data_IF_304698408379
#
_entry.id   IF_304698408379
#
_cell.length_a   1.000
_cell.length_b   1.000
_cell.length_c   1.000
_cell.angle_alpha   90.00
_cell.angle_beta   90.00
_cell.angle_gamma   90.00
#
_symmetry.space_group_name_H-M   'P 1'
#
loop_
_entity.id
_entity.type
_entity.pdbx_description
1 polymer ?
#
# COMPACT_ATOMS: atom_id res chain seq x y z
N UNK A 1 51.43 -55.37 -50.46
CA UNK A 1 50.38 -54.74 -50.94
C UNK A 1 49.39 -54.83 -49.60
N UNK A 2 49.53 -54.83 -47.65
CA UNK A 2 48.60 -55.78 -46.57
C UNK A 2 48.96 -54.73 -45.55
N UNK A 3 49.81 -53.23 -45.27
CA UNK A 3 50.03 -53.04 -44.06
C UNK A 3 49.36 -51.57 -44.13
N UNK A 4 48.51 -50.73 -44.72
CA UNK A 4 48.06 -49.49 -44.58
C UNK A 4 46.72 -49.13 -44.27
N UNK A 5 45.99 -50.46 -44.35
CA UNK A 5 44.25 -50.16 -43.81
C UNK A 5 43.67 -50.32 -42.68
N UNK A 6 44.64 -50.96 -41.65
CA UNK A 6 43.84 -51.13 -40.50
C UNK A 6 44.60 -49.94 -39.25
N UNK A 7 45.25 -48.92 -39.69
CA UNK A 7 45.62 -47.83 -39.22
C UNK A 7 44.44 -46.60 -39.19
N UNK A 8 43.97 -46.56 -40.93
CA UNK A 8 43.14 -45.81 -41.13
C UNK A 8 41.92 -46.28 -40.75
N UNK A 9 41.12 -47.35 -40.22
CA UNK A 9 39.83 -47.82 -39.66
C UNK A 9 39.92 -47.17 -38.28
N UNK A 10 41.05 -47.64 -37.48
CA UNK A 10 41.57 -46.73 -36.50
C UNK A 10 41.34 -45.28 -36.16
N UNK A 11 41.62 -44.56 -37.13
CA UNK A 11 41.52 -43.22 -37.40
C UNK A 11 40.05 -42.89 -37.30
N UNK A 12 39.34 -43.39 -38.22
CA UNK A 12 37.87 -42.78 -38.64
C UNK A 12 36.93 -43.21 -37.36
N UNK A 13 37.24 -44.35 -36.40
CA UNK A 13 36.65 -44.68 -35.63
C UNK A 13 36.71 -43.82 -34.30
N UNK A 14 37.81 -42.98 -34.14
CA UNK A 14 37.87 -42.41 -32.91
C UNK A 14 37.67 -41.10 -33.70
N UNK A 15 37.55 -40.58 -34.79
CA UNK A 15 37.24 -39.46 -34.63
C UNK A 15 35.40 -38.89 -34.86
N UNK A 16 35.01 -40.74 -35.14
CA UNK A 16 33.40 -40.90 -35.46
C UNK A 16 32.73 -40.64 -33.74
N UNK A 17 33.97 -41.28 -32.80
CA UNK A 17 33.21 -40.61 -31.02
C UNK A 17 33.47 -39.70 -30.59
N UNK A 18 34.18 -38.42 -31.49
CA UNK A 18 34.50 -37.31 -30.50
C UNK A 18 33.37 -36.50 -31.34
N UNK A 19 32.82 -36.39 -31.92
CA UNK A 19 31.28 -36.36 -32.52
C UNK A 19 30.00 -36.60 -31.45
N UNK A 20 30.20 -37.87 -30.83
CA UNK A 20 29.01 -37.95 -29.93
C UNK A 20 29.21 -37.70 -28.83
N UNK A 21 30.33 -36.99 -28.17
CA UNK A 21 30.66 -36.40 -26.89
C UNK A 21 30.22 -35.10 -26.32
N UNK A 22 28.98 -34.69 -27.65
CA UNK A 22 28.37 -33.15 -27.55
C UNK A 22 26.89 -34.66 -26.74
N UNK A 23 28.01 -34.71 -25.39
CA UNK A 23 26.47 -35.23 -24.14
C UNK A 23 25.96 -33.89 -23.88
N UNK A 24 24.91 -34.04 -23.92
CA UNK A 24 23.63 -33.13 -23.34
C UNK A 24 24.03 -32.27 -21.93
N UNK A 25 24.95 -31.19 -22.00
CA UNK A 25 24.88 -30.69 -20.46
C UNK A 25 23.74 -30.07 -20.62
N UNK A 26 22.94 -30.41 -19.00
CA UNK A 26 21.57 -29.88 -18.92
C UNK A 26 21.86 -28.43 -18.77
N UNK A 27 20.83 -28.27 -19.45
CA UNK A 27 20.84 -26.75 -19.81
C UNK A 27 19.88 -26.60 -18.28
N UNK A 28 20.63 -26.99 -17.41
CA UNK A 28 19.73 -26.46 -15.90
C UNK A 28 19.50 -25.26 -16.33
N UNK A 29 17.65 -25.24 -16.46
CA UNK A 29 17.61 -24.06 -16.54
C UNK A 29 17.28 -23.22 -15.36
N UNK A 30 17.87 -21.97 -15.83
CA UNK A 30 18.50 -20.85 -15.21
C UNK A 30 17.59 -20.43 -13.95
N UNK A 31 16.95 -20.86 -13.42
CA UNK A 31 16.00 -20.41 -12.22
C UNK A 31 16.44 -19.10 -11.77
N UNK A 32 16.22 -17.60 -11.80
CA UNK A 32 16.45 -16.54 -11.24
C UNK A 32 15.87 -16.45 -9.61
N UNK A 33 17.02 -16.33 -9.16
CA UNK A 33 16.17 -15.96 -7.91
C UNK A 33 16.17 -14.49 -7.10
N UNK A 34 15.36 -14.34 -6.55
CA UNK A 34 15.04 -12.96 -6.03
C UNK A 34 16.73 -12.78 -4.81
N UNK A 35 17.08 -11.58 -5.34
CA UNK A 35 17.82 -11.05 -4.55
C UNK A 35 17.81 -10.73 -3.48
N UNK A 36 16.18 -10.52 -3.01
CA UNK A 36 16.07 -9.65 -1.76
C UNK A 36 17.19 -10.85 -0.55
N UNK A 37 17.43 -9.76 0.48
CA UNK A 37 17.61 -10.49 1.86
C UNK A 37 17.26 -9.52 2.88
N UNK A 38 16.09 -10.82 3.40
CA UNK A 38 15.43 -10.70 4.67
C UNK A 38 15.58 -11.78 5.96
N UNK A 39 16.67 -11.30 6.37
CA UNK A 39 16.91 -12.27 7.53
C UNK A 39 15.64 -12.17 8.71
N UNK A 40 14.98 -12.80 8.88
CA UNK A 40 13.84 -12.23 10.09
C UNK A 40 14.11 -12.35 11.55
N UNK A 41 15.78 -12.76 11.78
CA UNK A 41 16.16 -12.54 12.89
C UNK A 41 16.95 -11.33 13.31
N UNK A 42 17.61 -10.41 12.12
CA UNK A 42 18.15 -9.12 12.19
C UNK A 42 17.54 -8.01 11.68
N UNK A 43 16.23 -8.17 11.00
CA UNK A 43 15.52 -7.35 10.73
C UNK A 43 14.94 -6.30 11.74
N UNK A 44 14.57 -4.56 11.26
CA UNK A 44 14.88 -4.35 10.77
C UNK A 44 16.20 -3.77 10.39
N UNK A 45 16.76 -3.45 8.88
CA UNK A 45 17.98 -3.03 8.65
C UNK A 45 18.06 -1.58 9.23
N UNK A 46 19.56 -1.38 9.39
CA UNK A 46 19.99 0.13 9.40
C UNK A 46 19.65 0.56 7.96
N UNK A 47 19.97 -0.01 6.84
CA UNK A 47 19.92 0.37 5.78
C UNK A 47 18.41 0.29 4.85
N UNK A 48 17.92 1.21 3.76
CA UNK A 48 16.80 -0.15 2.93
C UNK A 48 17.60 -0.74 2.15
N UNK A 49 19.22 -0.10 1.87
CA UNK A 49 19.42 -0.77 0.72
C UNK A 49 20.10 -2.12 0.59
N UNK A 50 20.26 -2.56 1.99
CA UNK A 50 20.41 -3.71 2.86
C UNK A 50 19.25 -4.93 2.40
N UNK A 51 18.50 -4.76 2.21
CA UNK A 51 17.32 -5.34 1.93
C UNK A 51 17.43 -5.72 0.53
N UNK A 52 18.08 -4.81 -0.50
CA UNK A 52 17.80 -4.90 -1.95
C UNK A 52 16.60 -5.39 -2.66
N UNK A 53 15.78 -4.81 -2.58
CA UNK A 53 13.71 -4.68 -2.70
C UNK A 53 14.00 -4.11 -4.06
N UNK A 54 15.22 -2.97 -4.14
CA UNK A 54 15.24 -2.31 -5.61
C UNK A 54 16.67 -2.73 -6.09
N UNK A 55 16.70 -2.23 -7.32
CA UNK A 55 17.70 -2.18 -8.53
C UNK A 55 18.60 -1.11 -9.11
N UNK A 56 19.80 -1.15 -9.36
CA UNK A 56 20.61 0.28 -9.82
C UNK A 56 20.12 1.80 -8.30
N UNK A 57 20.23 2.60 -9.23
CA UNK A 57 20.06 3.60 -7.99
C UNK A 57 18.55 3.79 -7.03
N UNK A 58 18.76 3.74 -5.82
CA UNK A 58 17.90 3.42 -4.90
C UNK A 58 16.44 4.65 -5.01
N UNK A 59 16.44 5.81 -5.79
CA UNK A 59 15.37 6.83 -5.95
C UNK A 59 14.89 6.26 -6.47
N UNK A 60 14.67 5.56 -7.94
CA UNK A 60 14.43 5.20 -9.10
C UNK A 60 13.08 4.30 -8.33
N UNK A 61 13.39 3.49 -7.23
CA UNK A 61 12.83 2.13 -6.93
C UNK A 61 12.23 1.20 -8.13
N UNK A 62 13.19 0.77 -8.76
CA UNK A 62 13.20 -0.09 -9.62
C UNK A 62 13.30 -1.52 -9.25
N UNK A 63 12.20 -2.24 -9.29
CA UNK A 63 11.64 -3.20 -8.24
C UNK A 63 12.55 -4.30 -8.61
N UNK A 64 13.22 -5.13 -8.09
CA UNK A 64 14.40 -6.25 -7.80
C UNK A 64 13.20 -7.55 -8.31
N UNK A 65 14.01 -8.84 -8.88
CA UNK A 65 13.43 -9.62 -9.39
C UNK A 65 12.33 -10.19 -8.46
N UNK A 66 11.07 -10.78 -8.42
CA UNK A 66 9.90 -10.88 -7.64
C UNK A 66 9.59 -10.10 -6.34
N UNK A 67 10.29 -8.92 -6.49
CA UNK A 67 9.59 -7.39 -6.02
C UNK A 67 8.53 -7.10 -6.62
N UNK A 68 6.87 -7.01 -6.21
CA UNK A 68 5.71 -6.75 -7.29
C UNK A 68 5.57 -5.39 -6.89
N UNK A 69 5.50 -4.76 -7.72
CA UNK A 69 4.61 -3.57 -7.70
C UNK A 69 3.04 -3.72 -7.40
N UNK A 70 2.71 -2.57 -6.89
CA UNK A 70 0.86 -2.68 -6.95
C UNK A 70 0.28 -1.13 -6.45
N UNK A 71 -0.75 -1.42 -6.60
CA UNK A 71 -1.43 0.36 -6.32
C UNK A 71 -3.00 -0.21 -5.80
N UNK A 72 -3.36 0.77 -4.73
CA UNK A 72 -4.82 0.59 -4.77
C UNK A 72 -5.72 1.49 -5.33
N UNK A 73 -7.11 1.05 -5.35
CA UNK A 73 -8.30 1.74 -6.16
C UNK A 73 -8.19 3.32 -5.84
N UNK A 74 -8.43 3.44 -4.09
CA UNK A 74 -8.63 4.30 -3.79
C UNK A 74 -7.20 4.62 -2.53
N UNK A 75 -6.39 5.82 -2.76
CA UNK A 75 -5.11 6.20 -1.39
C UNK A 75 -5.51 6.68 -0.42
N UNK A 76 -5.05 6.05 0.36
CA UNK A 76 -5.31 6.82 1.86
C UNK A 76 -4.64 8.34 1.80
N UNK A 77 -4.97 9.18 2.13
CA UNK A 77 -4.78 10.69 2.32
C UNK A 77 -3.20 10.66 2.86
N UNK A 78 -2.38 11.30 2.56
CA UNK A 78 -1.06 11.91 3.55
C UNK A 78 -0.46 13.17 3.30
N UNK A 79 -1.06 13.98 3.55
CA UNK A 79 -0.42 15.19 3.04
C UNK A 79 -0.39 15.48 1.45
N UNK A 80 -0.89 15.11 0.52
CA UNK A 80 -0.82 14.72 -0.90
C UNK A 80 0.45 14.14 -1.02
N UNK A 81 1.09 13.40 -0.65
CA UNK A 81 2.60 12.69 -0.57
C UNK A 81 1.73 11.08 -1.38
N UNK A 82 2.03 11.08 -3.06
CA UNK A 82 2.23 10.23 -3.57
C UNK A 82 3.12 8.42 -3.15
N UNK A 83 2.49 7.45 -3.68
CA UNK A 83 2.59 6.27 -3.04
C UNK A 83 2.68 5.44 -4.05
N UNK A 84 4.15 4.89 -4.33
CA UNK A 84 5.00 3.90 -4.83
C UNK A 84 4.75 2.91 -3.64
N UNK A 85 3.80 1.40 -4.17
CA UNK A 85 3.47 0.21 -3.27
C UNK A 85 4.73 -0.84 -4.01
N UNK A 86 4.99 -1.83 -2.93
CA UNK A 86 5.39 -3.13 -3.32
C UNK A 86 5.10 -4.01 -2.41
N UNK A 87 5.01 -5.24 -2.73
CA UNK A 87 4.91 -6.42 -2.29
C UNK A 87 6.11 -7.56 -2.47
N UNK A 88 6.54 -8.29 -1.30
CA UNK A 88 7.49 -9.14 -1.66
C UNK A 88 7.00 -10.78 -1.13
N UNK A 89 7.30 -11.59 -1.50
CA UNK A 89 7.55 -12.89 -0.20
C UNK A 89 8.41 -14.08 -0.59
N UNK A 90 9.06 -14.52 0.45
CA UNK A 90 9.73 -15.85 0.31
C UNK A 90 9.57 -16.47 -0.52
N UNK A 91 10.45 -17.35 -1.49
CA UNK A 91 9.94 -18.81 -2.58
C UNK A 91 9.31 -19.61 -1.38
N UNK A 92 7.94 -20.05 -2.64
CA UNK A 92 7.54 -21.11 -2.39
C UNK A 92 6.09 -20.39 -1.22
N UNK A 93 6.02 -19.52 -0.38
CA UNK A 93 5.00 -18.72 0.02
C UNK A 93 3.92 -17.62 -0.39
N UNK A 94 2.76 -18.08 0.16
CA UNK A 94 1.66 -17.13 -0.21
C UNK A 94 0.69 -16.75 0.50
N UNK A 95 0.19 -15.76 0.23
CA UNK A 95 -0.67 -14.95 1.09
C UNK A 95 -2.34 -15.78 0.62
N UNK A 96 -3.13 -16.42 1.55
CA UNK A 96 -4.17 -16.71 1.89
C UNK A 96 -5.32 -15.80 1.24
N UNK A 97 -6.63 -15.97 0.37
CA UNK A 97 -7.61 -15.06 0.25
C UNK A 97 -8.85 -15.43 1.34
N UNK A 98 -9.56 -14.68 2.34
CA UNK A 98 -10.83 -15.05 2.94
C UNK A 98 -12.01 -14.22 2.26
N UNK A 99 -12.40 -12.98 2.44
CA UNK A 99 -13.23 -12.25 1.65
C UNK A 99 -12.63 -10.53 1.15
N UNK A 100 -13.36 -10.04 0.16
CA UNK A 100 -13.17 -8.92 -0.66
C UNK A 100 -12.70 -7.79 0.73
N UNK A 101 -13.59 -8.10 1.91
CA UNK A 101 -13.35 -6.78 2.58
C UNK A 101 -12.26 -7.26 3.51
N UNK A 102 -11.68 -8.23 3.87
CA UNK A 102 -10.36 -8.50 4.70
C UNK A 102 -9.25 -8.10 4.28
N UNK A 103 -8.16 -7.91 5.19
CA UNK A 103 -6.64 -8.04 4.39
C UNK A 103 -6.43 -9.51 4.42
N UNK A 104 -5.64 -9.26 3.04
CA UNK A 104 -4.67 -10.82 2.90
C UNK A 104 -4.11 -11.77 4.17
N UNK A 105 -4.67 -12.59 4.03
CA UNK A 105 -3.36 -13.77 5.18
C UNK A 105 -2.06 -13.38 4.95
N UNK A 106 -0.78 -13.26 4.94
CA UNK A 106 0.62 -13.02 4.33
C UNK A 106 1.11 -14.16 5.04
N UNK A 107 2.40 -14.90 4.55
CA UNK A 107 3.15 -15.90 5.23
C UNK A 107 4.38 -14.86 6.19
N UNK A 108 4.19 -15.80 7.35
CA UNK A 108 5.93 -15.22 7.49
C UNK A 108 6.66 -14.99 6.53
N UNK A 109 7.55 -14.07 6.95
CA UNK A 109 8.63 -13.19 5.56
C UNK A 109 8.17 -12.61 4.74
N UNK A 110 6.81 -12.15 4.66
CA UNK A 110 6.13 -11.05 3.63
C UNK A 110 6.69 -10.02 4.21
N UNK A 111 6.77 -8.67 3.35
CA UNK A 111 7.08 -7.51 3.38
C UNK A 111 6.59 -6.90 2.10
N UNK A 112 5.51 -6.02 3.05
CA UNK A 112 4.90 -4.71 2.29
C UNK A 112 5.66 -3.28 2.55
N UNK A 113 5.90 -2.43 1.40
CA UNK A 113 6.91 -1.64 1.17
C UNK A 113 5.87 -0.47 0.60
N UNK A 114 5.99 0.22 1.04
CA UNK A 114 5.69 1.91 0.80
C UNK A 114 6.33 3.17 0.74
N UNK A 115 6.52 3.90 -0.48
CA UNK A 115 7.60 4.85 -0.37
C UNK A 115 6.35 6.50 -0.52
N UNK A 116 6.74 7.07 0.28
CA UNK A 116 6.00 8.31 0.10
C UNK A 116 6.70 9.54 -0.48
N UNK A 117 6.19 10.41 -1.39
CA UNK A 117 7.00 10.86 -2.17
C UNK A 117 6.64 11.90 -2.88
N UNK A 118 7.05 13.56 -3.34
CA UNK A 118 6.25 14.54 -3.76
C UNK A 118 7.41 14.38 -5.43
N UNK A 119 6.40 14.96 -6.33
CA UNK A 119 7.00 15.32 -7.27
C UNK A 119 6.71 17.66 -7.28
N UNK A 120 7.49 17.44 -8.59
CA UNK A 120 7.87 19.11 -8.70
C UNK A 120 7.91 19.69 -7.23
N UNK A 121 8.58 19.23 -6.64
CA UNK A 121 9.71 19.49 -5.07
C UNK A 121 10.40 20.86 -5.65
N UNK A 122 10.05 21.81 -5.14
CA UNK A 122 10.86 23.04 -5.25
C UNK A 122 12.28 23.40 -4.08
N UNK A 123 13.51 23.99 -5.14
CA UNK A 123 13.25 25.13 -6.16
C UNK A 123 13.31 24.07 -7.61
N UNK A 124 13.89 23.26 -7.21
CA UNK A 124 15.06 22.63 -8.36
C UNK A 124 13.66 21.87 -9.53
N UNK A 125 12.37 21.08 -9.19
CA UNK A 125 11.68 21.01 -9.60
C UNK A 125 11.28 19.44 -9.71
N UNK A 126 11.96 18.28 -8.15
CA UNK A 126 12.50 17.38 -8.92
C UNK A 126 11.37 16.24 -8.29
N UNK A 127 11.13 15.16 -8.22
CA UNK A 127 10.61 14.46 -7.43
C UNK A 127 11.53 14.09 -6.13
N UNK A 128 11.53 14.20 -5.04
CA UNK A 128 11.90 13.86 -3.68
C UNK A 128 10.80 12.77 -3.12
N UNK A 129 12.12 11.66 -2.63
CA UNK A 129 10.80 10.29 -1.32
C UNK A 129 11.17 10.90 -0.32
N UNK A 130 10.53 11.22 0.87
CA UNK A 130 10.49 11.78 2.27
C UNK A 130 10.67 10.26 2.68
N UNK A 131 10.23 9.36 2.74
CA UNK A 131 9.80 8.11 4.04
C UNK A 131 9.54 7.02 2.73
N UNK A 132 10.18 5.73 3.53
CA UNK A 132 9.93 4.66 3.19
C UNK A 132 9.23 3.98 4.46
N UNK A 133 8.47 3.09 4.49
CA UNK A 133 7.72 2.24 5.29
C UNK A 133 7.73 0.83 4.86
N UNK A 134 8.12 0.39 5.91
CA UNK A 134 8.22 -1.57 5.78
C UNK A 134 7.11 -2.39 6.57
N UNK A 135 6.55 -2.76 6.45
CA UNK A 135 5.75 -4.00 7.13
C UNK A 135 6.08 -5.29 6.87
N UNK A 136 7.06 -5.88 7.81
CA UNK A 136 7.33 -7.22 7.84
C UNK A 136 6.76 -8.29 8.50
N UNK A 137 6.50 -9.36 8.30
CA UNK A 137 5.68 -10.62 8.83
C UNK A 137 6.59 -11.54 9.33
N UNK A 138 6.89 -11.02 10.50
CA UNK A 138 7.61 -12.58 11.64
C UNK A 138 6.49 -13.33 12.56
N UNK A 139 6.86 -14.66 12.74
CA UNK A 139 6.33 -15.79 13.71
C UNK A 139 5.10 -15.16 14.69
N UNK A 140 5.86 -13.89 15.22
CA UNK A 140 5.39 -13.10 16.42
C UNK A 140 4.17 -12.29 15.60
N UNK A 141 4.10 -12.08 14.54
CA UNK A 141 3.44 -11.03 14.35
C UNK A 141 4.18 -9.96 12.93
N UNK A 142 3.47 -8.67 12.93
CA UNK A 142 4.04 -7.94 12.09
C UNK A 142 4.81 -6.71 13.09
N UNK A 143 5.51 -6.46 12.55
CA UNK A 143 6.74 -5.74 12.88
C UNK A 143 6.41 -4.28 11.73
N UNK A 144 6.84 -2.80 12.34
CA UNK A 144 6.91 -1.20 11.49
C UNK A 144 8.46 -1.42 11.17
N UNK A 145 9.12 -1.18 9.90
CA UNK A 145 10.16 0.14 10.25
C UNK A 145 10.22 0.76 8.90
N UNK A 146 10.59 2.16 9.68
CA UNK A 146 10.58 3.53 8.86
C UNK A 146 11.89 4.15 8.57
N UNK A 147 11.71 4.16 7.00
CA UNK A 147 13.45 4.98 6.88
C UNK A 147 12.90 6.22 6.18
N UNK A 148 14.04 7.10 6.89
CA UNK A 148 14.00 8.52 6.29
C UNK A 148 15.06 8.66 5.25
N UNK A 149 15.16 9.02 4.15
CA UNK A 149 15.59 9.53 2.56
C UNK A 149 16.28 10.74 3.06
N UNK A 150 17.44 10.38 2.75
CA UNK A 150 18.75 11.49 3.04
C UNK A 150 18.37 12.38 2.25
N UNK A 151 18.63 13.62 2.38
CA UNK A 151 18.81 15.09 1.01
C UNK A 151 19.04 14.56 -0.48
N UNK A 152 20.45 14.10 -0.50
CA UNK A 152 21.02 13.25 -1.58
C UNK A 152 20.04 12.30 -2.45
N UNK A 153 19.51 11.79 -1.78
CA UNK A 153 18.41 10.83 -2.45
C UNK A 153 18.96 9.68 -2.95
N UNK A 154 19.85 9.01 -2.67
CA UNK A 154 20.95 8.03 -2.64
C UNK A 154 20.73 6.67 -1.55
N UNK A 155 20.21 7.31 0.19
CA UNK A 155 19.98 5.55 0.72
C UNK A 155 18.57 6.43 1.87
N UNK A 156 17.98 5.42 2.33
CA UNK A 156 17.32 5.98 3.73
C UNK A 156 17.37 4.86 4.89
N UNK A 157 17.24 5.92 5.64
CA UNK A 157 18.16 5.36 7.03
C UNK A 157 16.61 5.22 8.02
N UNK A 158 16.98 3.70 8.55
CA UNK A 158 16.01 3.43 10.31
C UNK A 158 15.87 4.35 11.02
N UNK A 159 14.82 4.89 11.07
CA UNK A 159 14.32 5.92 11.98
C UNK A 159 12.88 5.70 12.65
N UNK A 160 13.02 5.29 13.59
CA UNK A 160 11.59 4.87 14.60
C UNK A 160 11.34 6.00 15.17
N UNK A 161 11.63 7.01 15.22
CA UNK A 161 11.03 8.19 16.25
C UNK A 161 10.27 9.20 14.97
N UNK A 162 9.62 9.95 15.74
CA UNK A 162 9.11 10.96 14.94
C UNK A 162 9.39 11.91 14.33
N UNK A 163 9.49 12.00 13.62
CA UNK A 163 10.76 13.43 12.38
C UNK A 163 9.90 14.18 11.73
N UNK A 164 10.62 15.31 11.16
CA UNK A 164 9.61 16.43 10.78
C UNK A 164 11.09 16.89 9.27
N UNK A 165 10.31 16.54 7.94
CA UNK A 165 10.67 17.28 7.23
C UNK A 165 9.94 18.31 6.23
N UNK A 166 10.60 19.70 6.29
CA UNK A 166 10.09 20.31 5.40
C UNK A 166 10.02 20.20 3.81
N UNK A 167 8.89 20.29 3.17
CA UNK A 167 8.68 20.21 1.98
C UNK A 167 7.70 21.40 1.38
N UNK A 168 8.10 21.74 0.07
CA UNK A 168 7.84 22.88 -0.76
C UNK A 168 8.01 22.14 -2.22
N UNK A 169 6.55 22.25 -2.78
CA UNK A 169 6.04 21.83 -3.94
C UNK A 169 5.18 22.24 -5.00
N UNK A 170 4.90 22.31 -6.01
CA UNK A 170 3.98 22.56 -7.03
C UNK A 170 2.60 21.40 -7.03
N UNK A 171 1.56 22.49 -6.75
CA UNK A 171 0.32 21.18 -6.69
C UNK A 171 -0.69 21.94 -7.07
N UNK A 172 -0.98 21.70 -8.22
CA UNK A 172 -2.51 22.05 -9.40
C UNK A 172 -1.62 23.33 -10.12
N UNK A 173 -0.69 24.24 -10.28
CA UNK A 173 0.26 25.26 -10.42
C UNK A 173 0.21 26.13 -9.11
N UNK A 174 0.08 25.68 -8.18
CA UNK A 174 -0.02 26.39 -6.79
C UNK A 174 1.58 26.02 -6.10
N UNK A 175 2.14 27.17 -5.52
CA UNK A 175 3.31 26.28 -4.58
C UNK A 175 2.46 26.00 -3.20
N UNK A 176 2.30 25.05 -3.02
CA UNK A 176 2.22 24.52 -1.41
C UNK A 176 3.49 24.18 -0.48
N UNK A 177 3.71 24.33 0.74
CA UNK A 177 4.34 24.42 2.11
C UNK A 177 4.28 23.48 3.27
N UNK A 178 5.08 22.51 4.16
CA UNK A 178 4.01 21.67 4.90
C UNK A 178 5.35 21.14 5.52
N UNK A 179 5.33 21.31 7.29
CA UNK A 179 6.38 20.35 7.83
C UNK A 179 5.96 19.09 7.93
N UNK A 180 6.26 18.33 6.69
CA UNK A 180 5.53 16.77 6.79
C UNK A 180 5.99 16.20 8.11
N UNK A 181 5.41 14.68 8.44
CA UNK A 181 5.48 14.74 9.75
C UNK A 181 5.77 13.06 9.48
N UNK A 182 7.11 12.65 9.36
CA UNK A 182 7.33 11.29 9.60
C UNK A 182 6.56 10.46 10.80
N UNK A 183 5.48 9.46 11.11
CA UNK A 183 5.50 9.42 12.16
C UNK A 183 6.55 8.31 12.74
N UNK A 184 6.36 8.04 13.96
CA UNK A 184 6.97 7.49 15.07
C UNK A 184 6.61 6.22 14.79
N UNK A 185 6.98 5.62 16.20
CA UNK A 185 6.69 3.90 16.41
C UNK A 185 5.46 3.52 16.60
N UNK A 186 5.23 4.74 17.63
CA UNK A 186 3.55 5.04 18.62
C UNK A 186 2.61 5.15 17.39
N UNK A 187 2.88 5.86 16.96
CA UNK A 187 1.77 6.81 15.65
C UNK A 187 1.67 5.35 15.13
N UNK A 188 2.49 4.45 14.27
CA UNK A 188 2.56 3.28 13.41
C UNK A 188 1.57 1.93 14.24
N UNK A 189 1.81 2.06 15.60
CA UNK A 189 0.95 1.11 16.10
C UNK A 189 -0.36 1.79 16.63
N UNK A 190 -0.78 3.01 16.95
CA UNK A 190 -1.95 3.06 16.71
C UNK A 190 -2.70 3.06 15.56
N UNK A 191 -2.20 3.34 14.80
CA UNK A 191 -2.77 3.31 12.89
C UNK A 191 -3.09 1.56 12.77
N UNK A 192 -2.19 0.77 13.35
CA UNK A 192 -2.55 -0.56 12.58
C UNK A 192 -2.62 -1.58 13.44
N UNK A 193 -2.86 -1.06 14.80
CA UNK A 193 -3.30 -2.07 15.95
C UNK A 193 -5.10 -2.22 15.45
N UNK A 194 -5.77 -3.42 15.23
CA UNK A 194 -7.01 -4.43 15.56
C UNK A 194 -7.03 -4.93 16.22
N UNK A 195 -7.69 -5.02 17.44
CA UNK A 195 -7.84 -5.36 18.79
C UNK A 195 -6.36 -5.37 19.26
N UNK A 196 -5.59 -6.78 19.63
CA UNK A 196 -4.45 -7.33 20.66
C UNK A 196 -2.98 -7.53 19.10
N UNK A 197 -3.46 -7.08 17.86
CA UNK A 197 -2.74 -7.63 16.61
C UNK A 197 -2.30 -6.98 16.13
N UNK A 198 -1.51 -6.42 15.44
CA UNK A 198 -0.79 -5.93 14.04
C UNK A 198 -1.19 -5.89 12.76
N UNK A 199 -1.95 -5.03 12.21
CA UNK A 199 -1.87 -5.20 10.61
C UNK A 199 -1.60 -4.34 9.34
N UNK A 200 -1.38 -4.61 8.34
CA UNK A 200 -1.26 -3.77 6.82
C UNK A 200 -2.92 -3.31 6.91
N UNK A 201 -2.74 -2.08 6.08
CA UNK A 201 -3.78 -1.13 6.03
C UNK A 201 -3.62 -1.21 4.40
N UNK A 202 -4.75 -1.53 3.48
CA UNK A 202 -5.24 -1.44 2.39
C UNK A 202 -5.23 -2.62 1.16
N UNK A 203 -4.24 -3.66 1.94
CA UNK A 203 -4.27 -5.01 1.19
C UNK A 203 -5.76 -5.89 1.40
N UNK A 204 -6.69 -5.34 1.02
CA UNK A 204 -7.97 -6.09 0.97
C UNK A 204 -7.94 -6.20 -0.28
N UNK A 205 -8.51 -7.70 -0.63
CA UNK A 205 -9.18 -7.74 -2.53
C UNK A 205 -10.01 -6.78 -2.71
N UNK A 206 -10.64 -5.79 -2.50
CA UNK A 206 -11.51 -5.01 -2.26
C UNK A 206 -10.87 -3.65 -3.10
N UNK A 207 -9.98 -3.53 -2.74
CA UNK A 207 -8.87 -2.32 -2.77
C UNK A 207 -7.53 -2.95 -3.88
N UNK A 208 -7.39 -3.85 -4.01
CA UNK A 208 -6.30 -4.38 -5.14
C UNK A 208 -7.31 -4.79 -6.81
N UNK A 209 -8.50 -5.13 -6.34
CA UNK A 209 -9.05 -5.75 -7.63
C UNK A 209 -9.21 -4.41 -8.46
N UNK A 210 -8.11 -4.44 -9.60
CA UNK A 210 -7.69 -3.49 -10.50
C UNK A 210 -7.20 -3.45 -11.71
N UNK A 211 -6.68 -3.61 -12.81
CA UNK A 211 -5.12 -3.55 -13.39
C UNK A 211 -4.56 -2.79 -13.52
N UNK A 212 -3.42 -2.82 -13.19
CA UNK A 212 -1.93 -2.30 -12.98
C UNK A 212 -1.33 -2.67 -14.28
N UNK A 213 -0.33 -1.94 -14.79
CA UNK A 213 0.52 -1.74 -16.11
C UNK A 213 1.69 -2.40 -15.22
N UNK A 214 1.76 -3.63 -15.83
CA UNK A 214 3.26 -4.18 -15.87
C UNK A 214 4.57 -4.10 -17.27
N UNK A 215 5.33 -4.21 -16.65
CA UNK A 215 6.53 -4.80 -17.86
C UNK A 215 5.53 -5.29 -18.90
N UNK A 216 4.94 -6.31 -18.58
CA UNK A 216 4.57 -7.71 -19.60
C UNK A 216 2.86 -7.14 -20.23
N UNK A 217 2.27 -6.06 -20.02
CA UNK A 217 1.23 -5.45 -20.10
C UNK A 217 0.27 -5.41 -18.68
N UNK A 218 -0.87 -4.67 -19.26
CA UNK A 218 -1.87 -4.39 -17.93
C UNK A 218 -2.55 -5.49 -17.53
N UNK A 219 -2.82 -5.95 -16.64
CA UNK A 219 -3.48 -7.21 -16.18
C UNK A 219 -4.01 -6.94 -14.36
N UNK A 220 -4.84 -7.34 -13.92
CA UNK A 220 -5.85 -7.41 -12.64
C UNK A 220 -4.59 -7.63 -11.37
N UNK A 221 -4.39 -7.10 -10.52
CA UNK A 221 -2.84 -7.34 -9.60
C UNK A 221 -3.33 -8.59 -8.66
N UNK A 222 -4.46 -8.89 -8.12
CA UNK A 222 -4.97 -10.72 -8.14
C UNK A 222 -4.57 -11.68 -8.89
N UNK A 223 -4.75 -11.39 -9.88
CA UNK A 223 -4.49 -12.18 -11.15
C UNK A 223 -3.34 -12.22 -11.21
N UNK A 224 -2.42 -11.25 -11.12
CA UNK A 224 -1.11 -11.50 -11.41
C UNK A 224 -0.08 -11.93 -9.76
N UNK A 225 -0.82 -11.75 -8.50
CA UNK A 225 -0.11 -12.02 -7.48
C UNK A 225 -0.23 -13.48 -7.73
N UNK A 226 -1.41 -13.89 -7.52
CA UNK A 226 -2.01 -15.55 -7.76
C UNK A 226 -0.60 -16.00 -9.00
N UNK A 227 -0.74 -15.84 -10.15
CA UNK A 227 0.43 -16.61 -11.29
C UNK A 227 1.76 -16.15 -10.73
N UNK A 228 2.27 -15.11 -9.86
CA UNK A 228 3.27 -14.87 -9.27
C UNK A 228 3.77 -16.20 -8.22
N UNK A 229 2.97 -17.21 -7.44
CA UNK A 229 2.36 -18.08 -6.40
C UNK A 229 2.66 -16.94 -5.23
N UNK A 230 2.58 -15.79 -5.27
CA UNK A 230 2.36 -14.56 -4.05
C UNK A 230 0.35 -14.58 -3.80
N UNK A 231 -0.76 -15.15 -4.40
CA UNK A 231 -1.81 -15.30 -3.84
C UNK A 231 -1.87 -16.97 -3.96
N UNK A 232 -3.47 -17.53 -3.59
CA UNK A 232 -3.45 -18.75 -3.27
C UNK A 232 -4.61 -18.92 -4.46
N UNK A 233 -5.70 -17.78 -4.37
CA UNK A 233 -6.85 -17.97 -5.16
C UNK A 233 -7.80 -16.12 -4.79
N UNK A 234 -8.65 -16.24 -5.81
CA UNK A 234 -9.45 -14.78 -5.19
C UNK A 234 -10.97 -15.26 -5.63
N UNK A 235 -11.96 -14.11 -5.11
CA UNK A 235 -13.25 -14.21 -5.88
C UNK A 235 -12.66 -13.36 -7.60
N UNK A 236 -13.55 -14.04 -8.71
CA UNK A 236 -13.58 -13.74 -9.90
C UNK A 236 -14.57 -12.33 -9.79
N UNK A 237 -15.41 -12.40 -8.55
CA UNK A 237 -17.03 -11.39 -8.54
C UNK A 237 -16.56 -10.61 -7.39
N UNK A 238 -15.07 -10.35 -6.89
CA UNK A 238 -14.83 -9.25 -5.72
C UNK A 238 -15.77 -7.84 -6.06
N UNK A 239 -16.33 -7.58 -4.81
CA UNK A 239 -16.79 -6.43 -4.42
C UNK A 239 -15.67 -5.48 -4.88
N UNK A 240 -15.36 -4.49 -5.99
CA UNK A 240 -14.13 -3.72 -5.33
C UNK A 240 -14.67 -2.00 -5.23
N UNK A 241 -14.14 -1.85 -4.52
CA UNK A 241 -13.92 -0.20 -3.84
C UNK A 241 -13.48 0.53 -5.60
N UNK A 242 -13.43 1.81 -5.60
CA UNK A 242 -13.26 2.39 -6.93
C UNK A 242 -11.80 3.71 -6.57
N UNK A 243 -11.80 4.16 -7.79
CA UNK A 243 -10.42 5.52 -7.49
C UNK A 243 -11.65 6.52 -7.05
N UNK A 244 -12.02 7.38 -6.02
CA UNK A 244 -12.87 7.50 -5.42
C UNK A 244 -12.80 9.29 -6.44
N UNK A 245 -11.85 9.65 -7.02
CA UNK A 245 -11.90 10.68 -7.85
C UNK A 245 -12.30 10.59 -9.61
N UNK A 246 -12.65 9.14 -10.00
CA UNK A 246 -13.11 8.96 -10.93
C UNK A 246 -14.65 9.31 -11.09
N UNK A 247 -14.95 10.37 -11.57
CA UNK A 247 -16.49 10.78 -11.47
C UNK A 247 -17.62 10.05 -12.29
N UNK A 248 -16.95 9.20 -13.65
CA UNK A 248 -18.05 8.54 -13.95
C UNK A 248 -18.43 7.21 -12.75
N UNK A 249 -18.25 7.10 -12.14
CA UNK A 249 -19.16 6.00 -10.84
C UNK A 249 -19.77 6.69 -9.89
N UNK A 250 -20.71 6.32 -9.19
CA UNK A 250 -21.49 7.09 -8.48
C UNK A 250 -21.03 7.68 -7.44
N UNK A 251 -21.52 9.17 -6.62
CA UNK A 251 -21.19 10.08 -5.76
C UNK A 251 -20.83 9.02 -4.49
N UNK A 252 -22.01 8.23 -4.05
CA UNK A 252 -21.86 7.29 -2.96
C UNK A 252 -21.06 6.11 -2.84
N UNK A 253 -20.76 5.64 -4.41
CA UNK A 253 -19.57 4.77 -4.46
C UNK A 253 -18.51 5.05 -4.45
N UNK A 254 -17.63 5.95 -4.37
CA UNK A 254 -16.74 6.81 -4.23
C UNK A 254 -16.32 7.59 -3.00
N UNK A 255 -17.66 8.17 -2.40
CA UNK A 255 -17.39 8.48 -1.03
C UNK A 255 -17.75 7.45 0.14
N UNK A 256 -17.66 6.06 -0.20
CA UNK A 256 -17.65 4.89 0.36
C UNK A 256 -16.25 4.31 0.48
N UNK A 257 -15.92 4.61 -0.91
CA UNK A 257 -14.56 3.89 -1.17
C UNK A 257 -13.04 4.95 -0.68
N UNK A 258 -13.97 6.54 -0.82
CA UNK A 258 -12.58 7.31 0.50
C UNK A 258 -12.85 6.93 2.21
N UNK A 259 -13.88 6.78 2.40
CA UNK A 259 -14.07 6.56 3.59
C UNK A 259 -13.51 5.11 4.24
N UNK A 260 -13.69 4.22 3.46
CA UNK A 260 -12.80 3.04 3.67
C UNK A 260 -11.17 2.58 3.81
N UNK A 261 -10.65 3.79 2.82
CA UNK A 261 -9.09 3.93 3.02
C UNK A 261 -8.52 4.64 3.87
N UNK A 262 -9.38 5.50 4.21
CA UNK A 262 -9.23 7.09 4.86
C UNK A 262 -9.57 6.36 6.59
N UNK A 263 -10.64 5.78 6.80
CA UNK A 263 -11.35 6.09 7.90
C UNK A 263 -11.58 4.83 8.45
N UNK A 264 -12.21 3.47 8.02
CA UNK A 264 -12.04 2.57 8.24
C UNK A 264 -10.90 1.37 9.14
N UNK A 265 -9.68 1.61 8.85
CA UNK A 265 -8.86 0.69 9.34
C UNK A 265 -8.84 0.91 11.35
N UNK A 266 -9.57 2.45 11.54
CA UNK A 266 -10.17 3.01 12.66
C UNK A 266 -10.96 2.67 13.31
N UNK A 267 -12.02 3.26 12.55
CA UNK A 267 -13.89 3.32 12.58
C UNK A 267 -14.33 1.85 11.91
N UNK A 268 -13.48 0.84 12.74
CA UNK A 268 -14.63 -0.46 12.72
C UNK A 268 -14.38 -1.67 13.84
N UNK A 269 -15.28 -2.29 13.96
CA UNK A 269 -15.02 -3.48 15.11
C UNK A 269 -13.39 -3.74 15.25
N UNK A 270 -13.19 -3.69 16.75
CA UNK A 270 -11.37 -3.62 17.05
C UNK A 270 -10.11 -2.53 16.59
N UNK A 271 -11.08 -1.70 15.76
CA UNK A 271 -10.18 -0.36 15.24
C UNK A 271 -9.94 0.52 16.49
N UNK A 272 -9.21 1.30 16.52
CA UNK A 272 -8.37 2.36 17.50
C UNK A 272 -9.93 3.14 17.70
N UNK A 273 -10.28 3.53 16.92
CA UNK A 273 -11.66 4.05 17.31
C UNK A 273 -13.28 3.29 17.54
N UNK A 274 -12.98 1.60 18.02
CA UNK A 274 -13.94 0.74 18.21
C UNK A 274 -14.88 1.01 18.88
N UNK A 275 -14.87 2.21 19.95
CA UNK A 275 -15.68 2.75 20.86
C UNK A 275 -16.85 3.20 20.61
N UNK A 276 -16.43 4.12 19.39
CA UNK A 276 -17.24 5.17 18.23
C UNK A 276 -18.68 4.27 17.93
N UNK A 277 -19.82 4.11 17.71
CA UNK A 277 -20.54 3.81 16.64
C UNK A 277 -20.52 3.59 15.67
N UNK A 278 -19.48 4.16 14.25
CA UNK A 278 -19.05 4.60 13.18
C UNK A 278 -18.61 3.33 12.73
N UNK A 279 -19.08 2.39 11.86
CA UNK A 279 -17.98 1.54 11.11
C UNK A 279 -17.99 1.85 9.21
N UNK A 280 -16.80 2.26 9.29
CA UNK A 280 -16.60 2.86 8.02
C UNK A 280 -15.72 1.52 6.96
N UNK A 281 -15.88 0.61 6.75
CA UNK A 281 -15.53 -0.63 5.85
C UNK A 281 -16.73 -0.65 5.32
N UNK A 282 -16.15 -0.74 4.02
CA UNK A 282 -16.90 -1.06 2.52
C UNK A 282 -18.01 -2.11 2.50
N UNK A 283 -17.84 -3.03 3.22
CA UNK A 283 -18.37 -4.43 3.41
C UNK A 283 -19.69 -4.56 4.14
N UNK A 284 -19.48 -3.17 5.56
CA UNK A 284 -20.43 -2.87 6.32
C UNK A 284 -21.36 -2.73 6.09
N UNK A 285 -21.89 -2.07 5.15
CA UNK A 285 -22.87 -0.91 4.53
C UNK A 285 -24.31 -1.60 3.76
N UNK A 286 -25.25 -2.23 4.77
CA UNK A 286 -26.58 -1.66 4.35
C UNK A 286 -27.07 -0.92 5.70
N UNK A 287 -26.98 -0.33 6.57
CA UNK A 287 -26.72 0.35 7.51
C UNK A 287 -26.69 1.56 7.97
N UNK A 288 -27.79 3.06 7.81
CA UNK A 288 -27.04 4.34 7.79
C UNK A 288 -26.29 4.57 9.06
N UNK A 289 -27.15 3.61 9.97
CA UNK A 289 -26.93 4.06 11.54
C UNK A 289 -25.56 3.96 11.65
N UNK A 290 -24.92 2.79 11.37
CA UNK A 290 -23.47 2.36 10.98
C UNK A 290 -22.80 3.04 10.79
N UNK A 291 -22.83 4.02 9.93
CA UNK A 291 -21.98 5.24 9.04
C UNK A 291 -22.10 6.16 9.85
N UNK A 292 -23.00 6.17 11.03
CA UNK A 292 -23.19 7.29 11.58
C UNK A 292 -24.20 8.34 11.11
N UNK A 293 -25.03 8.05 10.43
CA UNK A 293 -26.25 8.84 9.69
C UNK A 293 -26.85 9.04 10.78
N UNK A 294 -27.77 10.19 11.19
CA UNK A 294 -28.38 10.50 12.33
C UNK A 294 -27.82 9.91 13.49
N UNK A 295 -26.39 9.44 14.08
CA UNK A 295 -26.24 9.28 15.21
C UNK A 295 -25.85 10.34 15.97
N UNK A 296 -26.22 10.70 17.20
CA UNK A 296 -25.22 11.40 18.31
C UNK A 296 -23.96 10.92 18.54
N UNK A 297 -23.06 11.85 18.41
CA UNK A 297 -21.43 11.59 19.20
C UNK A 297 -21.20 11.45 19.99
N UNK A 298 -20.50 10.52 20.28
CA UNK A 298 -19.67 10.36 21.20
C UNK A 298 -18.57 11.23 22.12
N UNK A 299 -18.21 11.78 20.57
CA UNK A 299 -17.11 11.81 20.93
C UNK A 299 -16.80 14.03 21.13
N UNK A 300 -15.61 14.80 21.43
CA UNK A 300 -15.84 16.13 21.37
C UNK A 300 -16.60 16.71 20.26
N UNK A 301 -17.38 17.73 20.56
CA UNK A 301 -18.02 18.60 19.39
C UNK A 301 -17.71 19.52 19.60
N UNK A 302 -16.91 20.32 18.62
CA UNK A 302 -16.85 21.56 18.63
C UNK A 302 -17.73 22.84 18.64
N UNK A 303 -18.80 22.64 17.50
CA UNK A 303 -19.19 23.42 17.40
C UNK A 303 -21.18 23.79 18.05
N UNK A 304 -21.02 22.37 18.67
CA UNK A 304 -22.50 21.77 18.90
C UNK A 304 -23.36 20.82 17.68
N UNK A 305 -22.69 20.42 16.85
CA UNK A 305 -23.02 19.36 16.11
C UNK A 305 -23.77 18.52 16.77
N UNK A 306 -25.24 18.55 16.28
CA UNK A 306 -26.06 16.87 17.10
C UNK A 306 -25.83 15.60 16.63
N UNK A 307 -25.27 15.76 15.43
CA UNK A 307 -25.46 14.41 14.56
C UNK A 307 -23.84 14.03 14.20
N UNK A 308 -23.59 12.89 14.13
CA UNK A 308 -21.90 12.51 13.16
C UNK A 308 -21.99 13.23 11.44
N UNK A 309 -23.26 12.38 11.19
CA UNK A 309 -23.61 12.82 9.72
C UNK A 309 -25.30 13.54 9.87
N UNK A 310 -25.47 14.68 9.39
CA UNK A 310 -26.35 15.20 9.20
C UNK A 310 -26.87 15.43 7.99
N UNK A 311 -27.51 14.78 7.20
CA UNK A 311 -28.14 14.77 5.77
C UNK A 311 -28.40 15.79 5.46
N UNK A 312 -28.17 16.33 3.99
CA UNK A 312 -28.49 17.58 3.76
C UNK A 312 -27.93 18.93 4.55
N UNK A 313 -26.90 18.64 4.94
CA UNK A 313 -26.37 19.60 5.85
C UNK A 313 -25.05 19.52 6.46
N UNK A 314 -24.06 19.31 5.39
CA UNK A 314 -22.35 18.71 5.81
C UNK A 314 -22.07 19.63 6.76
N UNK A 315 -22.07 21.08 6.62
CA UNK A 315 -21.60 22.01 7.66
C UNK A 315 -22.14 22.00 8.81
N UNK A 316 -23.62 21.59 9.29
CA UNK A 316 -23.30 20.90 10.87
C UNK A 316 -23.31 19.59 11.13
N UNK A 317 -22.84 18.94 10.24
CA UNK A 317 -22.27 17.41 10.43
C UNK A 317 -20.44 17.41 10.95
N UNK A 318 -20.74 16.38 12.29
CA UNK A 318 -19.26 16.82 13.10
C UNK A 318 -18.07 15.78 12.42
N UNK A 319 -18.60 14.89 11.38
CA UNK A 319 -17.41 14.27 10.59
C UNK A 319 -16.90 15.03 9.76
N UNK A 320 -17.96 16.23 8.73
CA UNK A 320 -16.93 17.19 8.12
C UNK A 320 -16.40 18.17 8.87
N UNK A 321 -17.03 19.02 9.88
CA UNK A 321 -16.09 19.96 10.49
C UNK A 321 -14.90 18.88 11.00
N UNK A 322 -14.90 18.04 11.65
CA UNK A 322 -13.15 17.54 12.07
C UNK A 322 -12.24 17.52 10.42
N UNK A 323 -12.92 16.56 9.46
CA UNK A 323 -12.34 16.63 8.25
C UNK A 323 -11.57 17.88 8.14
N UNK A 324 -12.29 18.89 8.01
CA UNK A 324 -11.67 20.15 7.58
C UNK A 324 -10.94 21.25 8.39
N UNK A 325 -10.91 20.57 10.03
CA UNK A 325 -9.78 21.08 11.00
C UNK A 325 -8.26 20.59 11.00
N UNK A 326 -7.59 21.42 11.07
CA UNK A 326 -6.26 21.23 11.30
C UNK A 326 -5.97 21.33 13.16
N UNK A 327 -6.67 21.49 14.13
CA UNK A 327 -6.54 21.80 15.21
C UNK A 327 -6.65 20.27 15.80
N UNK A 328 -5.33 20.02 16.55
CA UNK A 328 -4.98 18.72 16.94
C UNK A 328 -6.17 17.66 18.07
N UNK A 329 -7.14 18.44 18.75
CA UNK A 329 -8.22 18.05 19.37
C UNK A 329 -8.99 17.99 18.63
N UNK A 330 -9.21 18.62 17.31
CA UNK A 330 -10.57 18.30 16.53
C UNK A 330 -10.43 17.71 15.40
N UNK A 331 -9.17 17.41 14.70
CA UNK A 331 -8.75 17.10 13.05
C UNK A 331 -8.88 15.42 13.19
N UNK A 332 -9.98 15.10 12.32
CA UNK A 332 -9.95 13.40 11.75
C UNK A 332 -9.22 13.67 10.38
N UNK A 333 -8.24 12.03 9.83
CA UNK A 333 -7.31 11.89 11.22
C UNK A 333 -6.66 12.41 12.00
N UNK A 334 -6.27 11.75 13.29
CA UNK A 334 -5.61 12.79 13.92
C UNK A 334 -4.33 12.28 13.83
N UNK A 335 -3.72 11.57 12.78
CA UNK A 335 -2.21 11.11 12.46
C UNK A 335 -2.38 10.83 11.09
N UNK A 336 -1.45 11.19 10.08
CA UNK A 336 -0.73 11.40 8.98
C UNK A 336 -1.08 12.60 8.26
N UNK A 337 -1.70 13.14 8.38
CA UNK A 337 -1.99 15.03 8.20
C UNK A 337 -1.73 15.70 9.00
N UNK A 338 -1.28 17.00 8.08
CA UNK A 338 -0.65 18.35 8.59
C UNK A 338 -1.89 19.47 8.30
N UNK A 339 -2.54 18.93 7.13
CA UNK A 339 -3.14 19.50 6.14
C UNK A 339 -4.21 19.28 5.77
N UNK A 340 -5.35 19.95 5.24
CA UNK A 340 -6.59 19.27 4.89
C UNK A 340 -6.56 18.83 3.41
N UNK A 341 -7.06 17.70 4.09
CA UNK A 341 -7.43 16.46 1.63
C UNK A 341 -8.97 18.19 1.64
N UNK A 342 -8.56 18.95 0.97
CA UNK A 342 -9.74 19.31 0.11
C UNK A 342 -10.43 18.83 -0.56
N UNK A 343 -10.03 17.87 -1.76
CA UNK A 343 -10.67 16.95 -2.46
C UNK A 343 -11.59 16.32 -2.03
N UNK A 344 -10.95 15.79 -0.84
CA UNK A 344 -11.81 14.29 0.05
C UNK A 344 -12.66 14.64 0.84
N UNK A 345 -12.77 15.70 1.73
CA UNK A 345 -13.66 16.87 2.25
C UNK A 345 -14.55 17.54 1.14
N UNK A 346 -14.31 17.60 0.35
CA UNK A 346 -15.43 18.29 -0.63
C UNK A 346 -16.25 17.30 -1.36
N UNK A 347 -15.73 15.45 -1.23
CA UNK A 347 -16.47 14.67 -1.93
C UNK A 347 -17.51 13.97 -0.82
N UNK A 348 -16.70 14.38 0.47
CA UNK A 348 -18.05 13.81 1.85
C UNK A 348 -18.51 14.87 1.91
N UNK A 349 -18.68 16.05 1.69
CA UNK A 349 -19.70 17.25 1.57
C UNK A 349 -20.90 17.17 0.91
N UNK A 350 -20.57 16.75 -0.70
CA UNK A 350 -21.44 16.70 -1.55
C UNK A 350 -22.46 15.31 -1.22
N UNK A 351 -21.30 14.14 -1.01
CA UNK A 351 -22.36 13.34 0.03
C UNK A 351 -23.26 13.36 0.60
N UNK A 352 -23.07 14.13 1.97
CA UNK A 352 -23.87 14.46 2.73
C UNK A 352 -25.10 15.33 2.35
N UNK A 353 -25.18 16.80 1.53
CA UNK A 353 -25.67 17.69 0.95
C UNK A 353 -27.17 16.88 -0.02
N UNK A 354 -26.52 16.06 -0.73
CA UNK A 354 -27.01 15.28 -2.06
C UNK A 354 -28.41 13.38 -0.74
N UNK A 355 -28.32 13.75 0.29
CA UNK A 355 -28.79 12.46 1.25
C UNK A 355 -30.25 12.87 1.28
N UNK A 356 -31.03 11.67 0.84
CA UNK A 356 -32.73 12.33 0.35
C UNK A 356 -33.27 12.39 1.44
N UNK A 357 -32.97 12.02 3.17
CA UNK A 357 -33.58 12.47 4.25
C UNK A 357 -32.69 13.27 5.39
N UNK A 358 -33.10 14.12 5.95
CA UNK A 358 -32.38 14.75 6.88
C UNK A 358 -32.54 14.13 8.48
N UNK A 359 -31.82 14.49 9.01
CA UNK A 359 -32.00 13.66 10.53
C UNK A 359 -33.28 14.44 11.20
N UNK A 360 -33.50 13.62 12.59
CA UNK A 360 -34.81 13.88 13.10
C UNK A 360 -34.71 15.54 13.76
#
# INVERSE_FOLDING_TARGET
MKKHYLAAALLVLSVFTIFLSCDSYDSAEYKEVSPVVMDLTTVPYPKLSDYKFFVGELKNLEPAYKVLPYDLNSSLFTDYALKKRFVWMPEGTKATYTSDGEILNFPVGAALIKNFYYENVLPDNITKIIETRILIKKASGWIFANYKWNDEQTEAFLDMNASTVNVSWMHNGKEKSIAYKIPGNLDCVTCHSSHTVYTPIGTKPQNLFKDFSYTGGAENQLEKWKQEGYLDTYSQNTLATVDWRDTTKSLDLRARSYLDINCAHCHKPGGACDIMPENFSFTAIANPTALGICVEPHDFVPNGEKYIIEGQNSNNSLMYTKMISIKKEEMMPTIGRTIVDREGSGLIAEWIDTMETPCP
#
